data_IF_728223164820
#
_entry.id   IF_728223164820
#
_cell.length_a   1.000
_cell.length_b   1.000
_cell.length_c   1.000
_cell.angle_alpha   90.00
_cell.angle_beta   90.00
_cell.angle_gamma   90.00
#
_symmetry.space_group_name_H-M   'P 1'
#
loop_
_entity.id
_entity.type
_entity.pdbx_description
1 polymer ?
#
# COMPACT_ATOMS: atom_id res chain seq x y z
N UNK A 1 25.02 -19.44 -79.30
CA UNK A 1 23.66 -18.97 -78.10
C UNK A 1 22.79 -19.26 -79.17
N UNK A 2 21.89 -20.42 -79.21
CA UNK A 2 20.81 -20.05 -80.37
C UNK A 2 19.49 -19.22 -79.74
N UNK A 3 19.41 -18.09 -80.07
CA UNK A 3 17.91 -17.45 -79.65
C UNK A 3 16.53 -18.08 -79.47
N UNK A 4 15.51 -18.03 -78.81
CA UNK A 4 14.89 -18.94 -78.99
C UNK A 4 13.70 -18.03 -80.32
N UNK A 5 12.40 -18.78 -80.98
CA UNK A 5 12.03 -18.14 -81.55
C UNK A 5 10.66 -16.86 -80.95
N UNK A 6 10.96 -17.20 -80.04
CA UNK A 6 9.97 -16.04 -79.15
C UNK A 6 10.71 -14.91 -78.88
N UNK A 7 12.09 -14.84 -78.13
CA UNK A 7 12.88 -13.43 -78.35
C UNK A 7 13.48 -13.38 -79.49
N UNK A 8 13.32 -13.84 -80.38
CA UNK A 8 13.60 -12.93 -82.27
C UNK A 8 12.08 -12.53 -82.46
N UNK A 9 11.23 -13.15 -82.28
CA UNK A 9 9.84 -12.38 -82.46
C UNK A 9 9.17 -10.83 -81.86
N UNK A 10 9.90 -10.91 -80.37
CA UNK A 10 9.22 -10.22 -79.90
C UNK A 10 10.54 -8.87 -80.11
N UNK A 11 11.77 -9.04 -80.69
CA UNK A 11 12.70 -8.31 -81.07
C UNK A 11 12.55 -7.20 -82.18
N UNK A 12 12.12 -8.70 -83.39
CA UNK A 12 11.74 -7.69 -84.57
C UNK A 12 10.39 -7.27 -84.70
N UNK A 13 9.79 -7.01 -83.60
CA UNK A 13 8.00 -6.82 -83.52
C UNK A 13 8.27 -5.84 -82.69
N UNK A 14 9.28 -4.96 -81.88
CA UNK A 14 9.43 -4.11 -80.70
C UNK A 14 8.74 -2.94 -80.65
N UNK A 15 9.19 -2.40 -82.35
CA UNK A 15 8.51 -0.77 -82.85
C UNK A 15 6.62 -1.17 -82.42
N UNK A 16 6.67 -1.93 -82.64
CA UNK A 16 5.41 -2.62 -83.07
C UNK A 16 4.51 -2.09 -80.86
N UNK A 17 5.08 -2.64 -80.19
CA UNK A 17 4.92 -2.74 -79.04
C UNK A 17 4.73 -1.49 -78.34
N UNK A 18 5.82 -0.66 -78.33
CA UNK A 18 6.02 0.64 -78.10
C UNK A 18 5.61 1.75 -78.53
N UNK A 19 4.96 1.56 -79.44
CA UNK A 19 4.11 2.70 -80.04
C UNK A 19 2.77 3.27 -79.59
N UNK A 20 2.17 2.27 -78.46
CA UNK A 20 0.61 2.63 -77.89
C UNK A 20 0.71 3.19 -76.79
N UNK A 21 0.67 4.62 -77.11
CA UNK A 21 0.93 5.72 -75.64
C UNK A 21 -1.08 5.63 -75.25
N UNK A 22 -1.25 5.45 -74.06
CA UNK A 22 -2.39 5.39 -73.23
C UNK A 22 -3.28 6.28 -73.70
N UNK A 23 -4.16 6.81 -73.73
CA UNK A 23 -5.10 7.67 -73.36
C UNK A 23 -4.99 8.80 -72.15
N UNK A 24 -5.63 10.30 -72.52
CA UNK A 24 -5.37 11.03 -71.49
C UNK A 24 -6.29 10.80 -70.54
N UNK A 25 -7.64 9.89 -70.70
CA UNK A 25 -8.82 9.60 -70.00
C UNK A 25 -8.26 8.15 -69.13
N UNK A 26 -7.37 7.21 -69.20
CA UNK A 26 -6.99 6.01 -68.81
C UNK A 26 -5.72 7.01 -67.18
N UNK A 27 -5.44 7.70 -67.69
CA UNK A 27 -4.22 8.56 -67.17
C UNK A 27 -5.09 9.47 -65.42
N UNK A 28 -5.87 10.19 -66.66
CA UNK A 28 -6.45 10.95 -65.21
C UNK A 28 -7.76 9.83 -64.47
N UNK A 29 -8.10 8.48 -65.28
CA UNK A 29 -8.33 7.93 -64.11
C UNK A 29 -7.70 7.24 -63.04
N UNK A 30 -6.80 7.12 -63.12
CA UNK A 30 -5.65 6.29 -62.48
C UNK A 30 -5.30 7.81 -61.20
N UNK A 31 -5.02 8.77 -61.78
CA UNK A 31 -4.97 10.02 -61.10
C UNK A 31 -5.88 10.23 -60.05
N UNK A 32 -7.63 9.86 -60.51
CA UNK A 32 -8.75 9.63 -59.53
C UNK A 32 -8.96 8.74 -58.03
N UNK A 33 -8.34 7.65 -58.76
CA UNK A 33 -7.82 6.57 -57.90
C UNK A 33 -6.87 6.45 -56.90
N UNK A 34 -5.86 7.54 -57.02
CA UNK A 34 -4.45 7.73 -56.38
C UNK A 34 -5.16 8.50 -55.37
N UNK A 35 -5.79 9.69 -55.74
CA UNK A 35 -6.33 10.85 -55.08
C UNK A 35 -7.30 10.30 -53.71
N UNK A 36 -7.78 9.36 -54.08
CA UNK A 36 -9.24 8.81 -53.81
C UNK A 36 -8.95 7.89 -52.20
N UNK A 37 -7.14 7.61 -52.01
CA UNK A 37 -7.14 6.48 -50.75
C UNK A 37 -6.37 7.66 -49.49
N UNK A 38 -6.33 8.40 -49.91
CA UNK A 38 -5.80 9.51 -48.87
C UNK A 38 -6.70 10.35 -47.50
N UNK A 39 -7.76 10.19 -47.52
CA UNK A 39 -8.69 10.81 -46.71
C UNK A 39 -8.93 9.95 -45.67
N UNK A 40 -7.55 10.41 -44.60
CA UNK A 40 -7.52 9.80 -43.04
C UNK A 40 -8.90 10.40 -42.61
N UNK A 41 -10.32 9.72 -42.20
CA UNK A 41 -11.20 9.82 -41.54
C UNK A 41 -10.81 10.26 -40.67
N UNK A 42 -11.44 11.77 -40.08
CA UNK A 42 -11.14 12.72 -38.76
C UNK A 42 -11.50 11.72 -37.47
N UNK A 43 -11.16 11.15 -37.06
CA UNK A 43 -11.29 10.56 -35.17
C UNK A 43 -13.07 11.35 -34.93
N UNK A 44 -13.80 10.59 -35.48
CA UNK A 44 -15.33 11.13 -34.58
C UNK A 44 -15.52 11.62 -33.28
N UNK A 45 -15.47 12.71 -32.80
CA UNK A 45 -15.40 13.22 -31.13
C UNK A 45 -16.63 12.18 -30.63
N UNK A 46 -17.45 11.63 -31.53
CA UNK A 46 -18.60 10.86 -30.33
C UNK A 46 -17.88 9.36 -30.08
N UNK A 47 -16.65 9.32 -30.54
CA UNK A 47 -16.02 8.03 -30.36
C UNK A 47 -14.91 8.29 -29.06
N UNK A 48 -14.40 9.72 -29.49
CA UNK A 48 -13.53 10.21 -27.76
C UNK A 48 -14.26 10.01 -26.76
N UNK A 49 -15.17 10.75 -26.43
CA UNK A 49 -16.41 10.47 -25.73
C UNK A 49 -17.02 9.31 -25.29
N UNK A 50 -17.27 8.32 -25.96
CA UNK A 50 -17.29 6.68 -25.79
C UNK A 50 -16.29 5.92 -24.84
N UNK A 51 -15.29 6.67 -25.39
CA UNK A 51 -13.91 6.16 -24.83
C UNK A 51 -13.55 7.11 -23.62
N UNK A 52 -13.51 7.83 -23.17
CA UNK A 52 -14.09 8.65 -21.76
C UNK A 52 -14.84 8.19 -20.93
N UNK A 53 -15.89 8.08 -21.54
CA UNK A 53 -16.93 7.74 -20.72
C UNK A 53 -16.60 6.10 -19.85
N UNK A 54 -16.02 5.16 -20.62
CA UNK A 54 -15.56 3.55 -20.87
C UNK A 54 -14.44 4.29 -19.42
N UNK A 55 -13.19 5.00 -19.85
CA UNK A 55 -12.42 4.98 -18.70
C UNK A 55 -12.72 5.38 -17.51
N UNK A 56 -13.56 6.76 -17.39
CA UNK A 56 -13.99 6.57 -16.38
C UNK A 56 -15.39 6.69 -15.58
N UNK A 57 -15.95 4.96 -16.15
CA UNK A 57 -16.82 4.10 -15.46
C UNK A 57 -15.65 3.22 -15.07
N UNK A 58 -14.68 2.58 -15.60
CA UNK A 58 -13.69 1.73 -14.67
C UNK A 58 -13.20 2.53 -14.09
N UNK A 59 -12.61 3.46 -13.72
CA UNK A 59 -12.15 4.52 -12.17
C UNK A 59 -13.26 4.69 -11.35
N UNK A 60 -14.26 4.88 -11.42
CA UNK A 60 -15.60 5.02 -10.64
C UNK A 60 -15.56 3.78 -10.21
N UNK A 61 -15.91 2.51 -10.62
CA UNK A 61 -15.99 1.48 -10.21
C UNK A 61 -14.55 0.73 -9.38
N UNK A 62 -13.67 1.30 -9.93
CA UNK A 62 -12.77 0.54 -9.32
C UNK A 62 -12.28 1.53 -7.95
N UNK A 63 -12.12 2.66 -7.98
CA UNK A 63 -11.66 3.71 -7.12
C UNK A 63 -13.23 4.17 -5.67
N UNK A 64 -14.09 4.45 -6.38
CA UNK A 64 -15.42 4.62 -5.24
C UNK A 64 -15.88 3.13 -5.29
N UNK A 65 -16.08 1.68 -6.21
CA UNK A 65 -16.37 0.83 -5.83
C UNK A 65 -15.71 -0.08 -4.79
N UNK A 66 -14.34 -0.32 -5.16
CA UNK A 66 -12.97 -1.05 -4.31
C UNK A 66 -13.00 -0.02 -3.12
N UNK A 67 -12.69 1.15 -2.99
CA UNK A 67 -13.07 1.91 -1.81
C UNK A 67 -14.27 1.82 -0.11
N UNK A 68 -15.59 1.26 -1.10
CA UNK A 68 -16.98 0.86 -0.51
C UNK A 68 -16.60 -0.57 -0.31
N UNK A 69 -15.74 -1.69 -1.14
CA UNK A 69 -16.22 -2.99 -0.79
C UNK A 69 -15.26 -2.90 0.08
N UNK A 70 -14.02 -2.52 0.46
CA UNK A 70 -13.20 -2.69 1.68
C UNK A 70 -13.57 -2.11 2.53
N UNK A 71 -14.64 -0.84 2.21
CA UNK A 71 -15.28 -0.60 4.12
C UNK A 71 -16.69 -1.75 4.28
N UNK A 72 -17.00 -2.32 3.43
CA UNK A 72 -17.93 -3.42 3.93
C UNK A 72 -17.41 -4.73 3.82
N UNK A 73 -15.83 -4.92 4.18
CA UNK A 73 -15.26 -5.84 4.53
C UNK A 73 -14.41 -5.29 5.63
N UNK A 74 -14.60 -4.34 6.70
CA UNK A 74 -14.04 -4.32 7.65
C UNK A 74 -13.99 -5.15 8.34
N UNK A 75 -13.17 -6.29 8.75
CA UNK A 75 -13.57 -7.45 10.35
C UNK A 75 -13.23 -6.72 11.32
N UNK A 76 -14.27 -6.13 12.14
CA UNK A 76 -13.78 -6.11 13.43
C UNK A 76 -13.08 -6.79 14.14
N UNK A 77 -11.90 -6.20 14.75
CA UNK A 77 -10.39 -6.87 15.09
C UNK A 77 -11.00 -7.29 16.59
N UNK A 78 -12.23 -6.36 17.20
CA UNK A 78 -12.66 -6.94 18.07
C UNK A 78 -13.56 -8.68 18.26
N UNK A 79 -14.04 -8.63 17.51
CA UNK A 79 -14.95 -9.81 16.93
C UNK A 79 -14.15 -11.09 16.86
N UNK A 80 -13.08 -10.71 16.18
CA UNK A 80 -11.84 -11.33 15.80
C UNK A 80 -11.26 -11.96 17.24
N UNK A 81 -10.99 -11.17 17.87
CA UNK A 81 -10.22 -11.37 19.23
C UNK A 81 -11.23 -11.91 20.39
N UNK A 82 -12.83 -11.56 20.19
CA UNK A 82 -13.51 -12.61 20.62
C UNK A 82 -13.44 -14.07 20.67
N UNK A 83 -13.53 -14.26 19.10
CA UNK A 83 -13.59 -15.38 18.59
C UNK A 83 -12.60 -16.23 19.05
N UNK A 84 -11.09 -15.96 18.93
CA UNK A 84 -9.69 -16.45 19.16
C UNK A 84 -9.73 -16.81 20.82
N UNK A 85 -9.80 -15.72 21.77
CA UNK A 85 -9.58 -15.51 22.76
C UNK A 85 -10.47 -14.34 23.85
N UNK A 86 -11.95 -15.38 24.19
CA UNK A 86 -12.62 -14.56 24.75
C UNK A 86 -12.29 -13.52 26.36
N UNK A 87 -11.15 -14.08 26.87
CA UNK A 87 -10.41 -13.71 27.66
C UNK A 87 -9.32 -12.18 27.91
N UNK A 88 -9.29 -12.11 26.50
CA UNK A 88 -8.59 -10.72 25.89
C UNK A 88 -9.01 -9.64 26.46
N UNK A 89 -10.60 -9.22 26.37
CA UNK A 89 -11.12 -8.21 26.73
C UNK A 89 -10.55 -7.49 27.64
N UNK A 90 -10.84 -8.50 29.01
CA UNK A 90 -10.30 -8.58 30.54
C UNK A 90 -9.01 -8.35 30.74
N UNK A 91 -8.14 -9.12 29.83
CA UNK A 91 -6.57 -8.50 29.98
C UNK A 91 -6.17 -7.12 29.59
N UNK A 92 -6.83 -6.86 28.52
CA UNK A 92 -6.48 -5.40 27.71
C UNK A 92 -7.14 -4.34 29.15
N UNK A 93 -8.29 -4.62 30.01
CA UNK A 93 -8.64 -3.67 30.71
C UNK A 93 -7.47 -3.41 31.87
N UNK A 94 -6.98 -4.27 32.43
CA UNK A 94 -6.31 -5.00 33.49
C UNK A 94 -5.00 -4.08 33.01
N UNK A 95 -4.64 -4.41 31.99
CA UNK A 95 -3.27 -4.03 31.78
C UNK A 95 -3.18 -2.42 31.59
N UNK A 96 -4.52 -2.12 30.66
CA UNK A 96 -4.98 -0.48 30.71
C UNK A 96 -4.68 0.40 31.59
N UNK A 97 -5.48 -0.33 32.69
CA UNK A 97 -5.35 0.10 33.99
C UNK A 97 -4.49 0.54 35.24
N UNK A 98 -3.05 -0.86 34.36
CA UNK A 98 -1.94 -0.67 34.98
C UNK A 98 -1.14 0.49 34.64
N UNK A 99 -1.10 0.53 33.26
CA UNK A 99 -0.33 1.25 32.55
C UNK A 99 -1.07 2.85 33.10
N UNK A 100 -2.28 3.00 32.74
CA UNK A 100 -2.41 4.09 33.12
C UNK A 100 -2.17 4.54 35.01
N UNK A 101 -2.55 3.70 35.72
CA UNK A 101 -1.50 3.85 36.78
C UNK A 101 -0.06 4.57 36.81
N UNK A 102 0.78 3.64 36.27
CA UNK A 102 1.93 3.60 36.60
C UNK A 102 2.54 4.94 35.82
N UNK A 103 2.05 5.05 34.50
CA UNK A 103 2.12 6.75 34.20
C UNK A 103 1.93 7.37 34.98
N UNK A 104 1.06 8.07 35.84
CA UNK A 104 0.33 9.08 36.62
C UNK A 104 1.37 8.63 37.88
N UNK A 105 2.04 7.64 38.39
CA UNK A 105 3.20 7.93 39.33
C UNK A 105 4.24 8.13 38.52
N UNK A 106 4.75 7.96 37.19
CA UNK A 106 5.88 8.84 36.60
C UNK A 106 5.66 10.32 36.80
N UNK A 107 4.45 10.55 36.10
CA UNK A 107 3.98 12.23 35.74
C UNK A 107 4.73 13.03 37.02
N UNK A 108 4.47 12.31 38.39
CA UNK A 108 5.37 12.80 39.66
C UNK A 108 7.23 13.43 39.59
N UNK A 109 7.68 12.96 38.68
CA UNK A 109 9.00 13.01 38.81
C UNK A 109 9.09 13.35 37.41
N UNK A 110 8.52 14.17 36.74
CA UNK A 110 9.04 14.67 35.07
C UNK A 110 10.17 13.57 34.13
N UNK A 111 8.79 12.70 33.97
CA UNK A 111 9.68 11.71 32.74
C UNK A 111 10.40 12.60 31.73
N UNK A 112 11.32 12.19 31.41
CA UNK A 112 12.32 12.56 30.12
C UNK A 112 11.56 12.93 29.36
N UNK A 113 11.77 13.54 27.82
CA UNK A 113 10.71 13.68 26.60
C UNK A 113 11.46 12.53 25.89
N UNK A 114 12.43 11.66 25.83
CA UNK A 114 12.48 10.60 24.86
C UNK A 114 11.24 9.34 25.64
N UNK A 115 11.01 9.46 26.73
CA UNK A 115 10.58 8.06 27.32
C UNK A 115 9.30 8.40 26.66
N UNK A 116 8.58 9.95 26.76
CA UNK A 116 7.31 9.78 26.09
C UNK A 116 7.19 9.99 24.82
N UNK A 117 8.15 10.12 24.11
CA UNK A 117 8.30 9.58 22.58
C UNK A 117 8.24 7.47 22.35
N UNK A 118 9.21 7.44 22.67
CA UNK A 118 9.06 6.19 23.17
C UNK A 118 8.02 5.18 23.40
N UNK A 119 7.36 5.80 24.31
CA UNK A 119 5.42 5.38 24.93
C UNK A 119 4.77 5.58 23.64
N UNK A 120 4.52 6.50 22.84
CA UNK A 120 3.66 6.84 21.91
C UNK A 120 4.49 5.66 20.90
N UNK A 121 5.67 5.24 20.42
CA UNK A 121 6.38 4.27 19.30
C UNK A 121 5.14 3.58 19.85
N UNK A 122 5.38 2.63 21.14
CA UNK A 122 4.55 1.12 21.48
C UNK A 122 2.68 1.42 21.16
N UNK A 123 2.32 2.56 21.38
CA UNK A 123 1.23 2.49 21.17
C UNK A 123 0.59 2.80 19.37
N UNK A 124 1.17 3.03 18.99
CA UNK A 124 1.90 3.32 17.48
C UNK A 124 1.71 1.47 17.01
N UNK A 125 2.32 0.60 17.55
CA UNK A 125 2.71 -0.72 17.02
C UNK A 125 1.16 -1.45 17.52
N UNK A 126 0.95 -1.12 18.71
CA UNK A 126 -0.29 -1.72 19.30
C UNK A 126 -1.30 -1.58 18.08
N UNK A 127 -1.26 -0.08 17.37
CA UNK A 127 -2.71 0.17 16.59
C UNK A 127 -2.37 -0.72 15.27
N UNK A 128 -1.26 -1.14 14.87
CA UNK A 128 -0.80 -1.51 13.74
C UNK A 128 -0.74 -3.29 13.53
N UNK A 129 -0.73 -2.88 15.00
CA UNK A 129 -1.39 -5.03 15.06
C UNK A 129 -2.62 -5.27 15.34
N UNK A 130 -3.36 -4.01 15.67
CA UNK A 130 -5.16 -4.16 15.38
C UNK A 130 -5.15 -3.95 14.32
N UNK A 131 -4.92 -3.38 13.08
CA UNK A 131 -5.03 -3.26 11.84
C UNK A 131 -4.40 -4.49 11.10
N UNK A 132 -3.46 -5.06 11.36
CA UNK A 132 -2.83 -6.27 10.31
C UNK A 132 -3.57 -7.68 11.00
N UNK A 133 -4.40 -7.61 12.34
CA UNK A 133 -5.42 -8.73 12.74
C UNK A 133 -6.25 -8.71 12.14
N UNK A 134 -6.62 -7.03 11.16
CA UNK A 134 -8.34 -7.36 10.55
C UNK A 134 -8.27 -7.57 9.49
N UNK A 135 -6.83 -7.86 8.48
CA UNK A 135 -6.37 -8.61 7.46
C UNK A 135 -5.09 -9.74 7.55
N UNK A 136 -5.27 -10.11 8.32
CA UNK A 136 -4.41 -11.56 9.07
C UNK A 136 -5.38 -12.59 7.99
N UNK A 137 -4.42 -13.72 7.94
CA UNK A 137 -5.12 -15.10 7.05
C UNK A 137 -5.24 -15.94 8.15
N UNK A 138 -6.15 -16.84 8.56
CA UNK A 138 -6.53 -17.62 9.33
C UNK A 138 -5.93 -18.52 9.43
N UNK A 139 -5.32 -18.31 11.05
CA UNK A 139 -4.16 -19.06 11.69
C UNK A 139 -2.94 -18.20 12.15
N UNK A 140 -3.53 -16.84 11.72
CA UNK A 140 -2.12 -16.09 11.81
C UNK A 140 -3.05 -15.14 12.92
N UNK A 141 -4.21 -14.80 13.50
CA UNK A 141 -5.02 -14.71 14.31
C UNK A 141 -4.30 -14.99 15.94
N UNK A 142 -4.05 -15.51 16.11
CA UNK A 142 -3.58 -15.97 17.46
C UNK A 142 -2.41 -15.77 17.91
N UNK A 143 -1.32 -15.53 16.70
CA UNK A 143 0.00 -15.14 17.33
C UNK A 143 -0.07 -13.40 17.28
N UNK A 144 -0.90 -12.89 16.11
CA UNK A 144 -0.95 -10.94 16.42
C UNK A 144 -1.39 -11.11 17.95
N UNK A 145 -2.90 -11.77 18.27
CA UNK A 145 -3.15 -11.70 19.54
C UNK A 145 -2.34 -11.86 20.58
N UNK A 146 -1.40 -13.36 20.60
CA UNK A 146 -0.37 -13.15 21.61
C UNK A 146 1.06 -11.94 21.78
N UNK A 147 1.42 -11.68 20.41
CA UNK A 147 2.03 -9.97 20.14
C UNK A 147 1.52 -9.19 20.85
N UNK A 148 0.31 -8.44 20.39
CA UNK A 148 -0.61 -8.00 21.90
C UNK A 148 -0.36 -7.87 22.81
N UNK A 149 -0.39 -8.81 23.51
CA UNK A 149 -0.35 -9.20 25.23
C UNK A 149 1.00 -9.15 25.50
N UNK A 150 1.94 -9.58 24.63
CA UNK A 150 3.27 -9.57 24.92
C UNK A 150 3.68 -7.86 25.27
N UNK A 151 3.47 -7.25 24.20
CA UNK A 151 3.47 -5.50 23.59
C UNK A 151 2.76 -5.77 25.33
N UNK A 152 1.77 -5.40 25.70
CA UNK A 152 1.26 -4.77 27.39
C UNK A 152 2.13 -5.16 28.23
N UNK A 153 2.83 -6.33 28.08
CA UNK A 153 3.49 -6.95 29.14
C UNK A 153 4.91 -5.71 29.14
N UNK A 154 5.24 -6.08 28.45
CA UNK A 154 6.73 -5.17 27.96
C UNK A 154 6.39 -3.75 28.03
N UNK A 155 5.79 -2.93 28.18
CA UNK A 155 5.10 -1.53 28.23
C UNK A 155 4.52 -1.24 29.92
N UNK A 156 4.46 -2.55 30.54
CA UNK A 156 4.37 -2.72 32.01
C UNK A 156 5.52 -2.75 32.71
N UNK A 157 6.41 -3.50 32.04
CA UNK A 157 7.66 -3.44 32.49
C UNK A 157 8.66 -2.39 32.41
N UNK A 158 8.72 -1.61 31.49
CA UNK A 158 9.24 -0.73 31.14
C UNK A 158 8.78 0.56 32.04
N UNK A 159 7.66 0.66 31.79
CA UNK A 159 7.16 1.64 32.83
C UNK A 159 7.34 1.58 34.48
N UNK A 160 7.76 0.17 34.95
CA UNK A 160 8.26 -0.25 36.36
C UNK A 160 9.98 0.21 36.46
N UNK A 161 9.81 -0.60 35.52
CA UNK A 161 11.74 -0.19 35.54
C UNK A 161 12.22 1.62 35.47
N UNK A 162 11.37 2.50 35.01
CA UNK A 162 11.79 3.82 35.04
C UNK A 162 11.01 4.25 36.25
N UNK A 163 10.08 3.91 37.05
CA UNK A 163 9.74 4.01 38.32
C UNK A 163 10.42 3.42 39.33
N UNK A 164 11.43 2.58 38.92
CA UNK A 164 12.40 1.89 40.20
C UNK A 164 14.06 3.09 40.04
N UNK A 165 13.99 3.31 38.89
CA UNK A 165 15.17 4.20 38.84
C UNK A 165 14.69 5.63 39.14
N UNK A 166 13.62 6.68 39.26
CA UNK A 166 13.44 7.37 39.75
C UNK A 166 13.27 7.48 41.46
N UNK A 167 12.79 6.54 42.16
CA UNK A 167 12.43 6.05 43.40
C UNK A 167 14.15 5.95 44.14
N UNK A 168 15.08 5.64 42.85
CA UNK A 168 16.22 5.12 43.72
C UNK A 168 17.23 5.86 43.57
N UNK A 169 16.95 6.84 42.24
CA UNK A 169 17.53 7.84 42.29
C UNK A 169 17.71 9.12 43.98
N UNK A 170 15.93 9.11 44.06
CA UNK A 170 15.85 10.24 45.14
C UNK A 170 16.96 9.14 46.66
N UNK A 171 18.38 10.48 46.79
CA UNK A 171 18.55 9.84 48.53
C UNK A 171 17.71 9.65 49.19
N UNK A 172 18.03 8.57 49.57
CA UNK A 172 17.13 7.75 51.04
C UNK A 172 18.43 8.60 52.22
N UNK A 173 17.61 9.16 53.50
CA UNK A 173 18.29 9.27 54.38
C UNK A 173 18.94 8.54 54.87
N UNK A 174 20.85 8.39 55.28
CA UNK A 174 21.14 7.59 55.50
C UNK A 174 21.00 7.52 57.19
N UNK A 175 20.84 6.32 57.50
CA UNK A 175 20.66 6.24 58.98
C UNK A 175 22.18 6.13 59.71
N UNK A 176 22.88 7.60 60.17
CA UNK A 176 23.82 7.78 61.13
C UNK A 176 24.17 5.93 61.88
N UNK A 177 24.35 5.27 61.58
CA UNK A 177 24.89 4.20 62.64
C UNK A 177 26.08 5.27 63.60
N UNK A 178 25.45 5.60 64.57
CA UNK A 178 26.19 6.24 65.79
C UNK A 178 27.34 5.27 66.14
N UNK A 179 28.49 5.21 65.99
CA UNK A 179 29.27 4.89 66.60
C UNK A 179 29.54 5.25 68.14
N UNK A 180 28.90 5.21 69.34
CA UNK A 180 29.26 5.15 70.65
C UNK A 180 30.38 4.76 70.49
N UNK A 181 31.89 4.86 70.47
CA UNK A 181 33.21 3.99 70.81
C UNK A 181 33.39 5.35 72.29
N UNK A 182 34.30 4.52 73.11
CA UNK A 182 34.60 5.43 74.31
C UNK A 182 33.70 6.11 75.16
N UNK A 183 33.90 5.51 76.25
CA UNK A 183 34.58 6.08 77.58
C UNK A 183 35.16 4.79 79.08
N UNK A 184 36.24 4.58 78.89
CA UNK A 184 36.69 4.16 80.39
C UNK A 184 36.24 3.67 81.40
#
# INVERSE_FOLDING_TARGET
MQRDELENFVLDNREAFDDAIPSLKVWADIDRELSKRSVSKPLTFQRFFKVAAAVAAILVVGGFGGSMFTRWQQANPVAIIEQVNPEYLELEQYYRQQISTKVQQLARYEPNGSFMSDMKKMDQVMAELKEELCVAPKGQEEEIIATMIQTYQTKVAILERVLEQMRTSKPQPKKTTSNEEVSL
#
